data_IF_077454898465
#
_entry.id   IF_077454898465
#
_cell.length_a   1.000
_cell.length_b   1.000
_cell.length_c   1.000
_cell.angle_alpha   90.00
_cell.angle_beta   90.00
_cell.angle_gamma   90.00
#
_symmetry.space_group_name_H-M   'P 1'
#
loop_
_entity.id
_entity.type
_entity.pdbx_description
1 polymer ?
#
# COMPACT_ATOMS: atom_id res chain seq x y z
N UNK A 1 12.40 16.76 9.40
CA UNK A 1 12.50 16.06 10.30
C UNK A 1 11.58 14.61 9.82
N UNK A 2 12.13 13.35 9.87
CA UNK A 2 11.34 12.19 9.51
C UNK A 2 9.66 12.51 9.56
N UNK A 3 8.69 11.72 8.91
CA UNK A 3 7.06 12.44 9.24
C UNK A 3 6.68 11.67 9.79
N UNK A 4 5.95 12.16 11.02
CA UNK A 4 5.36 10.82 11.59
C UNK A 4 3.83 11.28 12.25
N UNK A 5 3.15 9.98 11.53
CA UNK A 5 1.98 9.74 11.89
C UNK A 5 1.20 9.09 12.99
N UNK A 6 1.98 8.58 13.74
CA UNK A 6 1.80 7.43 14.83
C UNK A 6 0.63 8.09 15.86
N UNK A 7 0.38 9.69 15.72
CA UNK A 7 -1.41 10.35 16.42
C UNK A 7 -2.50 10.23 15.70
N UNK A 8 -2.24 9.66 13.99
CA UNK A 8 -3.22 9.13 13.07
C UNK A 8 -3.96 7.80 13.58
N UNK A 9 -5.49 8.16 14.13
CA UNK A 9 -5.55 6.97 15.06
C UNK A 9 -6.68 6.61 14.14
N UNK A 10 -7.82 7.44 13.59
CA UNK A 10 -8.91 7.47 13.42
C UNK A 10 -9.22 7.75 12.27
N UNK A 11 -10.12 7.12 11.29
CA UNK A 11 -10.50 7.89 9.60
C UNK A 11 -10.75 9.09 9.42
N UNK A 12 -11.73 9.85 10.68
CA UNK A 12 -11.78 11.48 10.83
C UNK A 12 -10.26 12.14 11.01
N UNK A 13 -9.44 11.55 11.57
CA UNK A 13 -8.25 12.46 11.53
C UNK A 13 -7.19 12.40 10.23
N UNK A 14 -7.18 11.13 9.72
CA UNK A 14 -6.90 10.29 8.27
C UNK A 14 -7.38 11.87 7.39
N UNK A 15 -8.77 11.95 7.19
CA UNK A 15 -9.53 12.47 6.66
C UNK A 15 -8.89 13.98 6.75
N UNK A 16 -9.27 14.56 7.47
CA UNK A 16 -8.63 15.69 8.22
C UNK A 16 -7.23 16.02 7.11
N UNK A 17 -6.22 15.32 7.52
CA UNK A 17 -4.82 15.24 6.22
C UNK A 17 -4.94 15.18 5.19
N UNK A 18 -6.03 14.53 4.27
CA UNK A 18 -6.34 14.61 3.17
C UNK A 18 -6.64 15.94 2.51
N UNK A 19 -7.84 16.32 3.51
CA UNK A 19 -7.79 17.44 3.07
C UNK A 19 -7.35 18.83 3.04
N UNK A 20 -5.97 18.56 4.10
CA UNK A 20 -4.62 19.30 3.67
C UNK A 20 -3.70 19.11 3.17
N UNK A 21 -3.83 17.83 2.34
CA UNK A 21 -2.96 17.36 1.46
C UNK A 21 -1.34 16.70 1.97
N UNK A 22 -1.55 16.45 3.48
CA UNK A 22 -0.85 15.73 3.87
C UNK A 22 -0.51 14.13 3.96
N UNK A 23 -1.90 13.60 3.62
CA UNK A 23 -2.08 12.39 3.16
C UNK A 23 -2.90 12.00 1.90
N UNK A 24 -3.12 11.05 1.26
CA UNK A 24 -3.38 10.66 0.39
C UNK A 24 -4.31 9.29 0.68
N UNK A 25 -5.69 9.42 0.05
CA UNK A 25 -6.28 7.76 -0.40
C UNK A 25 -5.78 7.11 -1.18
N UNK A 26 -5.35 5.85 -0.81
CA UNK A 26 -4.95 4.82 -1.73
C UNK A 26 -6.31 3.42 -2.22
N UNK A 27 -5.64 3.55 -2.60
CA UNK A 27 -5.87 1.41 -2.85
C UNK A 27 -5.16 0.30 -2.48
N UNK A 28 -4.60 -0.04 -1.26
CA UNK A 28 -3.70 -1.16 -1.64
C UNK A 28 -3.75 -2.25 -2.07
N UNK A 29 -4.92 -2.93 -2.96
CA UNK A 29 -5.02 -3.81 -3.97
C UNK A 29 -5.44 -2.81 -5.12
N UNK A 30 -4.72 -2.72 -5.81
CA UNK A 30 -4.91 -2.05 -7.23
C UNK A 30 -6.17 -2.48 -8.14
N UNK A 31 -7.12 -1.48 -8.48
CA UNK A 31 -8.35 -2.22 -9.72
C UNK A 31 -7.68 -2.58 -10.45
N UNK A 32 -6.64 -2.39 -11.18
CA UNK A 32 -5.85 -2.96 -12.49
C UNK A 32 -5.90 -4.80 -12.10
N UNK A 33 -5.93 -5.21 -10.82
CA UNK A 33 -5.56 -6.15 -10.50
C UNK A 33 -6.88 -6.96 -9.91
N UNK A 34 -8.30 -6.64 -9.78
CA UNK A 34 -9.36 -6.49 -8.95
C UNK A 34 -9.69 -6.25 -8.01
N UNK A 35 -9.03 -5.26 -7.46
CA UNK A 35 -9.24 -4.29 -6.21
C UNK A 35 -10.37 -3.68 -6.09
N UNK A 36 -11.09 -4.04 -4.91
CA UNK A 36 -12.39 -3.28 -4.87
C UNK A 36 -12.65 -2.02 -4.36
N UNK A 37 -13.22 -1.41 -4.15
CA UNK A 37 -13.38 0.25 -3.64
C UNK A 37 -13.96 -0.12 -2.29
N UNK A 38 -13.51 -0.99 -1.56
CA UNK A 38 -14.18 -1.31 -0.66
C UNK A 38 -13.49 -0.67 0.95
N UNK A 39 -14.35 -0.60 2.10
CA UNK A 39 -13.48 0.16 3.13
C UNK A 39 -12.34 -0.70 3.25
N UNK A 40 -11.72 -1.72 3.84
CA UNK A 40 -10.91 -2.72 4.08
C UNK A 40 -9.60 -2.34 2.81
N UNK A 41 -10.14 -2.15 1.84
CA UNK A 41 -9.10 -2.31 0.66
C UNK A 41 -8.43 -0.36 0.38
N UNK A 42 -9.21 0.36 1.37
CA UNK A 42 -9.09 1.93 1.16
C UNK A 42 -8.33 1.83 2.20
N UNK A 43 -6.81 2.73 2.18
CA UNK A 43 -5.67 3.06 3.17
C UNK A 43 -5.71 4.76 3.15
N UNK A 44 -4.59 5.10 4.09
CA UNK A 44 -4.04 6.22 4.05
C UNK A 44 -2.37 6.85 4.14
N UNK A 45 -1.78 6.64 2.92
CA UNK A 45 -0.55 7.61 2.94
C UNK A 45 -0.14 8.95 2.84
N UNK A 46 0.79 9.50 2.94
CA UNK A 46 1.78 10.70 2.41
C UNK A 46 2.14 10.85 0.94
N UNK A 47 1.47 11.78 0.54
CA UNK A 47 2.39 12.20 -0.93
C UNK A 47 3.16 11.02 -1.70
N UNK A 48 4.28 11.20 -1.24
CA UNK A 48 5.94 10.94 -1.52
C UNK A 48 5.48 9.42 -1.51
N UNK A 49 4.64 8.69 -0.46
CA UNK A 49 4.48 7.12 -0.82
C UNK A 49 4.40 6.65 -2.26
N UNK A 50 3.31 7.38 -3.11
CA UNK A 50 2.29 7.33 -4.12
C UNK A 50 3.29 6.55 -5.64
N UNK A 51 4.65 7.22 -5.53
CA UNK A 51 5.70 6.95 -6.57
C UNK A 51 6.23 5.91 -6.39
N UNK A 52 6.25 5.18 -5.35
CA UNK A 52 6.79 4.13 -5.06
C UNK A 52 5.53 2.62 -5.09
N UNK A 53 4.47 3.29 -4.41
CA UNK A 53 3.19 2.38 -4.80
C UNK A 53 3.38 2.14 -6.41
N UNK A 54 3.13 3.40 -7.34
CA UNK A 54 2.93 3.31 -8.68
C UNK A 54 4.03 2.33 -9.42
N UNK A 55 5.40 2.37 -8.99
CA UNK A 55 6.20 1.28 -9.45
C UNK A 55 6.64 0.06 -8.85
N UNK A 56 5.92 -0.01 -7.49
CA UNK A 56 5.72 -1.83 -7.57
C UNK A 56 4.39 -1.99 -7.77
N UNK A 57 3.91 -1.68 -7.84
CA UNK A 57 2.56 -2.34 -8.78
C UNK A 57 3.08 -2.00 -10.29
N UNK A 58 3.64 -1.47 -11.26
CA UNK A 58 4.04 -1.70 -12.52
C UNK A 58 4.95 -2.86 -12.38
N UNK A 59 5.94 -3.09 -11.97
CA UNK A 59 6.59 -4.28 -11.36
C UNK A 59 5.95 -5.75 -11.54
N UNK A 60 4.70 -6.09 -10.36
CA UNK A 60 3.32 -6.84 -10.24
C UNK A 60 3.29 -6.97 -11.59
N UNK A 61 2.81 -6.00 -12.11
CA UNK A 61 2.30 -6.07 -14.18
C UNK A 61 2.84 -6.82 -14.76
N UNK A 62 4.61 -6.77 -14.62
CA UNK A 62 5.38 -7.29 -15.47
C UNK A 62 5.30 -8.97 -15.10
N UNK A 63 5.18 -9.10 -13.86
CA UNK A 63 5.50 -10.56 -13.40
C UNK A 63 4.51 -10.87 -13.79
N UNK A 64 2.95 -10.56 -13.95
CA UNK A 64 1.92 -10.96 -14.06
C UNK A 64 2.46 -11.28 -15.94
N UNK A 65 2.50 -10.28 -16.40
CA UNK A 65 2.58 -10.63 -18.14
C UNK A 65 3.83 -11.90 -18.28
N UNK A 66 4.64 -12.25 -17.55
CA UNK A 66 5.76 -12.75 -17.70
C UNK A 66 4.92 -14.25 -17.17
N UNK A 67 3.79 -14.40 -16.89
CA UNK A 67 3.26 -15.38 -16.32
C UNK A 67 4.08 -16.24 -15.07
N UNK A 68 4.71 -15.28 -14.09
CA UNK A 68 6.00 -15.27 -13.00
C UNK A 68 5.23 -15.66 -11.47
N UNK A 69 4.29 -14.81 -11.42
CA UNK A 69 3.26 -14.82 -10.44
C UNK A 69 1.67 -14.61 -11.09
N UNK A 70 0.68 -15.56 -9.70
CA UNK A 70 -0.86 -15.66 -9.93
C UNK A 70 -1.36 -15.40 -9.21
N UNK A 71 -0.37 -14.90 -7.87
CA UNK A 71 -0.70 -14.53 -6.82
C UNK A 71 0.13 -13.27 -5.93
N UNK A 72 -1.14 -12.27 -5.56
CA UNK A 72 -0.60 -11.07 -4.95
C UNK A 72 -1.16 -10.90 -3.41
N UNK A 73 -0.59 -10.60 -2.53
CA UNK A 73 -1.18 -10.24 -1.16
C UNK A 73 -0.42 -8.91 -0.95
N UNK A 74 -1.41 -7.93 -0.56
CA UNK A 74 -0.88 -6.68 -0.55
C UNK A 74 -1.02 -6.45 1.53
N UNK A 75 0.05 -6.70 2.30
CA UNK A 75 0.17 -6.65 3.75
C UNK A 75 0.78 -5.07 3.99
N UNK A 76 -0.18 -4.06 4.42
CA UNK A 76 0.01 -2.54 5.41
C UNK A 76 0.46 -3.48 6.79
N UNK A 77 1.36 -2.61 7.47
CA UNK A 77 2.22 -2.87 8.45
C UNK A 77 1.58 -1.45 8.77
N UNK A 78 1.76 -1.36 10.46
CA UNK A 78 1.07 -0.18 11.33
C UNK A 78 2.17 0.31 12.88
N UNK A 79 2.52 1.14 13.35
CA UNK A 79 2.89 1.28 14.47
C UNK A 79 1.53 1.65 15.57
N UNK A 80 2.10 0.66 16.35
CA UNK A 80 0.65 1.06 17.26
C UNK A 80 -0.47 1.10 17.27
N UNK A 81 -1.46 2.34 17.55
CA UNK A 81 -2.65 2.41 17.04
C UNK A 81 -2.82 3.38 15.71
N UNK A 82 -1.47 3.48 14.85
CA UNK A 82 -1.97 4.77 13.81
C UNK A 82 -2.53 3.63 12.71
N UNK A 83 -3.71 4.45 12.01
CA UNK A 83 -4.28 3.74 10.70
C UNK A 83 -3.24 4.10 9.71
N UNK A 84 -2.04 4.94 9.88
CA UNK A 84 -1.08 5.75 8.66
C UNK A 84 -0.37 4.04 8.75
N UNK A 85 -0.09 3.34 7.25
CA UNK A 85 1.05 2.32 7.39
C UNK A 85 2.30 2.41 7.57
N UNK A 86 3.29 2.47 8.50
CA UNK A 86 4.59 2.80 8.47
C UNK A 86 5.19 1.31 6.83
N UNK A 87 5.16 0.73 6.99
CA UNK A 87 5.39 -0.05 5.60
C UNK A 87 3.90 -0.70 4.91
N UNK A 88 4.42 -0.85 3.81
CA UNK A 88 3.34 -1.78 2.80
C UNK A 88 4.29 -2.81 2.44
N UNK A 89 4.16 -4.28 2.52
CA UNK A 89 4.70 -5.44 1.86
C UNK A 89 3.72 -6.12 0.68
N UNK A 90 4.17 -5.77 -0.38
CA UNK A 90 3.43 -6.99 -1.58
C UNK A 90 4.67 -8.33 -1.75
N UNK A 91 3.39 -9.11 -1.35
CA UNK A 91 3.80 -11.22 -1.31
C UNK A 91 3.61 -11.36 -2.60
N UNK A 92 4.31 -11.12 -3.54
CA UNK A 92 3.91 -11.99 -5.01
C UNK A 92 4.33 -13.57 -5.11
N UNK A 93 3.52 -14.58 -5.38
CA UNK A 93 3.90 -15.74 -5.57
C UNK A 93 2.77 -16.33 -6.93
N UNK A 94 3.98 -17.29 -7.68
CA UNK A 94 3.21 -18.18 -8.37
C UNK A 94 3.29 -19.65 -8.10
N UNK A 95 3.32 -20.68 -8.89
CA UNK A 95 3.05 -21.84 -8.90
C UNK A 95 4.46 -22.68 -8.52
N UNK A 96 5.52 -22.42 -8.28
CA UNK A 96 6.74 -22.54 -7.54
C UNK A 96 6.33 -21.81 -5.86
N UNK A 97 7.32 -22.39 -5.24
CA UNK A 97 7.41 -22.24 -3.73
C UNK A 97 7.95 -20.59 -3.22
N UNK A 98 8.33 -20.41 -4.20
CA UNK A 98 9.72 -18.37 -4.11
C UNK A 98 8.35 -17.49 -4.22
N UNK A 99 8.67 -16.72 -3.08
CA UNK A 99 7.60 -15.51 -3.25
C UNK A 99 8.92 -14.51 -3.57
N UNK A 100 8.53 -13.67 -4.10
CA UNK A 100 8.59 -12.31 -4.73
C UNK A 100 8.24 -11.29 -3.63
N UNK A 101 8.91 -10.45 -2.95
CA UNK A 101 8.49 -9.61 -1.71
C UNK A 101 8.97 -8.34 -1.95
N UNK A 102 8.47 -7.27 -1.71
CA UNK A 102 8.74 -6.16 -2.32
C UNK A 102 7.99 -4.99 -1.03
N UNK A 103 9.18 -4.54 -0.26
CA UNK A 103 8.69 -3.85 0.85
C UNK A 103 8.79 -2.25 0.63
N UNK A 104 8.04 -1.52 0.34
CA UNK A 104 7.68 0.03 0.61
C UNK A 104 7.52 0.43 2.27
N UNK A 105 8.51 1.49 2.20
CA UNK A 105 8.79 2.32 3.55
C UNK A 105 7.99 3.42 3.34
N UNK A 106 7.48 3.90 4.28
CA UNK A 106 6.23 4.97 3.92
C UNK A 106 6.26 6.09 5.09
N UNK A 107 6.92 6.03 6.24
CA UNK A 107 7.42 7.09 7.10
C UNK A 107 7.94 6.74 8.50
#
# INVERSE_FOLDING_TARGET
>A
MPMDFSHVTSRAQAEALVKRGELVRIRFFPKRFGGRADRENIGYVPPGALMMIDFANDRVSGLIDLKAIDRLVVEPKYRGKSIVPVQIVYICSGEGEATIDMTLNIW
#
